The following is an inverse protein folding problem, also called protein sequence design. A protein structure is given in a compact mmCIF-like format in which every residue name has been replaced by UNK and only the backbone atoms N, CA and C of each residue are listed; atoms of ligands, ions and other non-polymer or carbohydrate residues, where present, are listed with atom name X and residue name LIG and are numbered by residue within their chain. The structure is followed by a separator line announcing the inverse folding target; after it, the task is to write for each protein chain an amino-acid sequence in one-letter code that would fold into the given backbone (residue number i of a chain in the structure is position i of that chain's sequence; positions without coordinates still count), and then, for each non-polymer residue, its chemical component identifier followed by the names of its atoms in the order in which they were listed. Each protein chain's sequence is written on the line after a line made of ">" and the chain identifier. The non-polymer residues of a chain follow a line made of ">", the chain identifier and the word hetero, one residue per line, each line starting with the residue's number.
data_IF_901408641721
#
_entry.id   IF_901408641721
#
_cell.length_a   1.000
_cell.length_b   1.000
_cell.length_c   1.000
_cell.angle_alpha   90.00
_cell.angle_beta   90.00
_cell.angle_gamma   90.00
#
_symmetry.space_group_name_H-M   'P 1'
#
loop_
_entity.id
_entity.type
_entity.pdbx_description
1 polymer ?
#
# COMPACT_ATOMS: atom_id res chain seq x y z
N UNK A 1 -3.44 23.59 3.46
CA UNK A 1 -3.78 23.22 2.70
C UNK A 1 -2.09 22.84 2.18
N UNK A 2 -0.96 23.80 2.65
CA UNK A 2 0.24 23.81 2.05
C UNK A 2 1.32 22.43 2.58
N UNK A 3 0.71 22.24 4.17
CA UNK A 3 1.59 21.14 5.21
C UNK A 3 0.94 19.57 4.16
N UNK A 4 -0.16 19.93 3.54
CA UNK A 4 -0.62 18.36 3.24
C UNK A 4 0.16 18.23 2.19
N UNK A 5 0.06 18.90 0.76
CA UNK A 5 0.50 18.73 -0.46
C UNK A 5 2.29 18.71 0.05
N UNK A 6 3.04 19.67 0.67
CA UNK A 6 4.18 18.68 1.16
C UNK A 6 4.89 17.53 1.62
N UNK A 7 3.33 17.27 2.56
CA UNK A 7 4.21 15.52 2.81
C UNK A 7 3.46 14.90 1.83
N UNK A 8 2.57 15.06 0.76
CA UNK A 8 2.25 14.14 -0.27
C UNK A 8 3.87 14.10 -1.24
N UNK A 9 4.17 15.48 -1.56
CA UNK A 9 5.98 15.89 -2.11
C UNK A 9 6.91 14.60 -1.36
N UNK A 10 7.09 14.83 0.09
CA UNK A 10 7.94 14.00 0.39
C UNK A 10 8.27 12.98 1.02
N UNK A 11 6.69 12.39 0.21
CA UNK A 11 6.45 10.26 0.42
C UNK A 11 6.44 9.97 1.91
N UNK A 12 6.23 10.79 2.67
CA UNK A 12 6.13 10.38 3.93
C UNK A 12 4.69 10.07 4.44
N UNK A 13 4.53 8.92 4.39
CA UNK A 13 2.82 8.67 4.22
C UNK A 13 2.06 8.28 5.56
N UNK A 14 3.19 8.07 6.69
CA UNK A 14 2.93 7.93 7.82
C UNK A 14 2.36 9.49 8.67
N UNK A 15 3.95 10.12 8.64
CA UNK A 15 3.15 11.76 8.72
C UNK A 15 1.60 12.17 7.96
N UNK A 16 1.69 11.99 6.61
CA UNK A 16 0.60 12.02 6.19
C UNK A 16 -0.57 11.91 6.23
N UNK A 17 -1.34 10.65 7.37
CA UNK A 17 -1.90 9.77 7.72
C UNK A 17 -2.26 10.67 9.34
N UNK A 18 -1.03 11.26 9.87
CA UNK A 18 -1.81 11.78 11.30
C UNK A 18 -2.07 13.24 10.83
N UNK A 19 -1.31 13.92 9.80
CA UNK A 19 -1.89 15.15 9.51
C UNK A 19 -3.09 15.54 9.09
N UNK A 20 -4.05 14.43 8.18
CA UNK A 20 -5.18 14.24 7.90
C UNK A 20 -6.20 13.91 8.83
N UNK A 21 -5.61 13.28 9.91
CA UNK A 21 -6.47 12.43 10.73
C UNK A 21 -6.81 14.07 11.90
N UNK A 22 -5.29 14.77 12.38
CA UNK A 22 -5.51 15.53 13.28
C UNK A 22 -6.73 17.19 12.46
N UNK A 23 -6.59 17.28 10.76
CA UNK A 23 -6.83 18.48 10.98
C UNK A 23 -9.01 17.52 10.24
N UNK A 24 -9.05 16.17 10.40
CA UNK A 24 -10.54 15.49 10.25
C UNK A 24 -11.16 15.83 11.93
N UNK A 25 -10.39 15.59 12.72
CA UNK A 25 -10.48 16.09 13.72
C UNK A 25 -10.88 17.91 14.51
N UNK A 26 -10.26 18.39 13.46
CA UNK A 26 -10.55 20.02 14.31
C UNK A 26 -11.51 20.29 13.27
N UNK A 27 -12.13 19.67 11.99
CA UNK A 27 -13.46 19.70 11.29
C UNK A 27 -14.27 19.34 12.10
N UNK A 28 -14.29 18.22 12.89
CA UNK A 28 -15.15 17.50 13.76
C UNK A 28 -15.80 18.61 14.96
N UNK A 29 -14.98 19.50 15.32
CA UNK A 29 -14.77 20.23 16.44
C UNK A 29 -15.42 21.36 15.89
N UNK A 30 -15.53 22.20 14.69
CA UNK A 30 -15.59 22.97 14.09
C UNK A 30 -16.11 23.39 12.82
N UNK A 31 -17.75 23.51 12.51
CA UNK A 31 -18.31 23.05 11.64
C UNK A 31 -18.43 23.88 10.28
N UNK A 32 -17.87 25.60 11.35
CA UNK A 32 -18.42 26.66 10.42
C UNK A 32 -17.10 26.99 9.35
N UNK A 33 -16.22 26.23 8.67
CA UNK A 33 -15.02 26.51 7.82
C UNK A 33 -15.31 25.59 6.52
N UNK A 34 -15.17 26.39 5.88
CA UNK A 34 -15.70 25.54 3.96
C UNK A 34 -14.24 24.81 3.46
N UNK A 35 -13.68 24.09 4.23
CA UNK A 35 -12.79 22.74 4.13
C UNK A 35 -13.49 21.84 3.18
N UNK A 36 -12.47 21.47 2.05
CA UNK A 36 -13.21 20.52 1.28
C UNK A 36 -13.20 19.18 2.11
N UNK A 37 -13.95 18.93 3.03
CA UNK A 37 -14.04 17.42 3.55
C UNK A 37 -13.92 16.45 2.87
N UNK A 38 -14.60 16.24 1.85
CA UNK A 38 -14.73 15.43 0.74
C UNK A 38 -13.43 15.04 -0.24
N UNK A 39 -12.30 15.99 -0.46
CA UNK A 39 -11.25 15.80 -1.37
C UNK A 39 -10.22 15.25 0.02
N UNK A 40 -10.20 15.81 1.42
CA UNK A 40 -9.56 15.03 2.51
C UNK A 40 -9.33 13.55 3.21
N UNK A 41 -10.51 13.48 3.07
CA UNK A 41 -11.58 11.57 3.31
C UNK A 41 -10.60 11.58 2.23
N UNK A 42 -10.80 11.62 1.12
CA UNK A 42 -10.06 10.58 -0.15
C UNK A 42 -8.62 10.13 0.00
N UNK A 43 -8.28 11.20 0.38
CA UNK A 43 -6.65 12.12 0.41
C UNK A 43 -6.08 10.70 1.82
N UNK A 44 -7.20 10.88 2.96
CA UNK A 44 -6.98 9.66 4.07
C UNK A 44 -7.05 8.30 3.78
N UNK A 45 -8.06 7.79 2.71
CA UNK A 45 -8.07 6.50 2.35
C UNK A 45 -6.84 6.03 1.71
N UNK A 46 -6.92 7.05 0.68
CA UNK A 46 -5.32 6.58 0.09
C UNK A 46 -4.30 6.26 1.06
N UNK A 47 -3.79 7.37 1.48
CA UNK A 47 -2.91 7.64 2.66
C UNK A 47 -2.44 5.83 3.77
N UNK A 48 -4.57 5.51 4.05
CA UNK A 48 -4.16 4.46 4.61
C UNK A 48 -3.78 3.24 3.62
N UNK A 49 -4.25 2.94 2.44
CA UNK A 49 -4.10 2.08 1.57
C UNK A 49 -2.38 1.75 1.34
N UNK A 50 -1.99 3.35 1.40
CA UNK A 50 -0.23 3.04 1.16
C UNK A 50 0.39 2.76 2.66
N UNK A 51 -0.11 2.83 3.33
CA UNK A 51 0.43 2.63 5.11
C UNK A 51 0.60 1.16 5.26
N UNK A 52 -0.80 0.64 4.34
CA UNK A 52 -1.12 -1.03 4.41
C UNK A 52 -1.92 -1.10 5.67
N UNK A 53 -2.69 0.00 6.09
CA UNK A 53 -3.51 0.07 7.15
C UNK A 53 -5.34 -0.11 6.45
N UNK A 54 -5.67 -0.99 6.06
CA UNK A 54 -6.61 -1.57 5.25
C UNK A 54 -7.58 -0.95 6.35
N UNK A 55 -8.00 -1.45 7.93
CA UNK A 55 -8.44 -1.69 8.67
C UNK A 55 -9.20 -0.09 9.29
N UNK A 56 -7.78 0.90 9.22
CA UNK A 56 -8.24 1.78 9.24
C UNK A 56 -9.18 2.52 8.30
N UNK A 57 -8.57 2.37 6.91
CA UNK A 57 -9.63 2.93 6.25
C UNK A 57 -11.05 2.07 6.37
N UNK A 58 -11.23 1.21 6.41
CA UNK A 58 -12.71 0.57 7.00
C UNK A 58 -13.33 1.39 8.04
N UNK A 59 -13.25 1.72 8.93
CA UNK A 59 -13.32 2.32 9.97
C UNK A 59 -13.76 4.17 9.43
N UNK A 60 -12.80 4.25 8.80
CA UNK A 60 -13.16 5.75 7.72
C UNK A 60 -13.94 5.58 7.17
N UNK A 61 -14.48 4.73 6.65
CA UNK A 61 -15.64 4.27 5.41
C UNK A 61 -17.12 4.25 6.46
N UNK A 62 -16.92 3.63 7.42
CA UNK A 62 -17.93 3.59 7.97
C UNK A 62 -18.82 4.85 8.60
N UNK A 63 -17.65 5.73 9.30
CA UNK A 63 -17.62 7.03 9.58
C UNK A 63 -18.40 7.96 8.67
N UNK A 64 -17.91 7.82 7.21
CA UNK A 64 -18.09 8.95 6.00
C UNK A 64 -19.67 8.39 6.07
N UNK A 65 -19.79 6.86 5.47
CA UNK A 65 -21.61 6.72 5.62
C UNK A 65 -22.38 7.23 6.51
N UNK A 66 -22.11 7.06 7.90
CA UNK A 66 -22.53 7.70 9.01
C UNK A 66 -22.61 9.36 8.77
N UNK A 67 -21.84 9.90 8.38
CA UNK A 67 -21.92 11.46 8.40
C UNK A 67 -22.74 11.66 7.44
N UNK A 68 -23.39 10.94 6.50
CA UNK A 68 -23.79 11.39 4.53
C UNK A 68 -22.87 11.94 4.36
N UNK A 69 -21.60 11.92 3.99
CA UNK A 69 -20.50 12.40 3.17
C UNK A 69 -20.47 12.04 2.15
N UNK A 70 -21.27 11.54 1.07
CA UNK A 70 -20.71 10.73 -0.37
C UNK A 70 -20.31 11.72 -1.34
N UNK A 71 -19.38 11.10 -1.80
CA UNK A 71 -18.62 12.17 -3.30
C UNK A 71 -18.00 10.72 -3.79
N UNK A 72 -18.17 10.87 -5.31
CA UNK A 72 -17.56 9.57 -6.30
C UNK A 72 -16.21 9.68 -6.11
N UNK A 73 -15.38 10.35 -5.77
CA UNK A 73 -13.93 10.37 -5.46
C UNK A 73 -13.49 9.11 -4.37
N UNK A 74 -14.81 9.64 -3.13
CA UNK A 74 -14.20 8.89 -2.19
C UNK A 74 -14.63 7.12 -2.43
N UNK A 75 -15.75 6.89 -2.94
CA UNK A 75 -16.58 5.19 -3.72
C UNK A 75 -15.75 5.13 -4.69
N UNK A 76 -14.69 6.33 -5.22
CA UNK A 76 -13.68 5.43 -5.82
C UNK A 76 -12.21 4.77 -5.11
N UNK A 77 -11.74 5.57 -4.42
CA UNK A 77 -10.77 5.47 -3.34
C UNK A 77 -11.11 4.71 -2.89
N UNK A 78 -12.53 4.47 -1.96
CA UNK A 78 -12.88 3.10 -1.26
C UNK A 78 -12.95 2.00 -2.50
N UNK A 79 -13.58 1.66 -3.02
CA UNK A 79 -12.92 0.56 -4.27
C UNK A 79 -11.84 0.07 -4.45
N UNK A 80 -10.65 1.21 -4.44
CA UNK A 80 -9.51 0.37 -4.59
C UNK A 80 -8.73 -0.24 -3.28
N UNK A 81 -9.48 0.43 -2.26
CA UNK A 81 -9.17 -0.18 -0.63
C UNK A 81 -9.66 -1.49 -0.61
N UNK A 82 -10.65 -1.72 -1.37
CA UNK A 82 -11.66 -3.39 -1.67
C UNK A 82 -10.76 -4.41 -1.86
N UNK A 83 -10.38 -3.52 -3.25
CA UNK A 83 -9.94 -3.93 -4.40
C UNK A 83 -8.42 -4.76 -4.04
N UNK A 84 -7.77 -4.11 -2.88
CA UNK A 84 -6.18 -4.41 -2.04
C UNK A 84 -6.79 -5.25 -0.94
N UNK A 85 -7.63 -5.15 -0.63
CA UNK A 85 -8.20 -5.91 0.67
C UNK A 85 -8.86 -7.51 0.19
N UNK A 86 -9.14 -7.44 -0.82
CA UNK A 86 -9.61 -8.95 -1.79
C UNK A 86 -8.38 -9.53 -3.00
N UNK A 87 -7.42 -8.46 -2.89
CA UNK A 87 -6.38 -8.91 -3.49
C UNK A 87 -6.25 -9.56 -5.19
N UNK A 88 -6.94 -8.60 -5.72
CA UNK A 88 -7.89 -8.66 -6.91
C UNK A 88 -6.66 -7.38 -7.50
N UNK A 89 -5.60 -7.99 -7.91
CA UNK A 89 -4.77 -6.81 -8.41
C UNK A 89 -4.90 -6.83 -10.11
N UNK A 90 -5.60 -7.48 -10.74
CA UNK A 90 -5.82 -7.42 -12.28
C UNK A 90 -6.97 -6.21 -12.26
N UNK A 91 -8.56 -6.10 -11.70
CA UNK A 91 -9.19 -5.23 -11.42
C UNK A 91 -8.46 -4.05 -10.66
N UNK A 92 -7.73 -3.36 -10.00
CA UNK A 92 -6.86 -2.25 -9.25
C UNK A 92 -6.34 -1.26 -10.77
N UNK A 93 -5.80 -1.98 -11.61
CA UNK A 93 -5.57 -1.26 -12.51
C UNK A 93 -6.48 -0.50 -13.59
N UNK A 94 -7.40 -1.59 -13.57
CA UNK A 94 -8.30 -0.83 -14.19
C UNK A 94 -9.32 0.26 -13.47
N UNK A 95 -9.60 -0.07 -11.83
CA UNK A 95 -10.31 1.20 -11.27
C UNK A 95 -9.67 2.10 -11.36
N UNK A 96 -7.98 2.29 -11.51
CA UNK A 96 -7.25 3.28 -11.16
C UNK A 96 -7.49 4.21 -12.30
N UNK A 97 -7.59 3.59 -13.79
CA UNK A 97 -7.75 4.07 -15.04
C UNK A 97 -9.02 4.72 -14.87
N UNK A 98 -10.36 4.34 -14.37
CA UNK A 98 -11.67 4.71 -14.72
C UNK A 98 -12.09 5.68 -13.97
N UNK A 99 -11.12 6.67 -13.04
CA UNK A 99 -11.76 7.70 -12.46
C UNK A 99 -10.87 9.09 -12.67
N UNK A 100 -11.24 10.08 -12.84
CA UNK A 100 -10.30 11.31 -12.80
C UNK A 100 -10.06 11.65 -11.86
N UNK A 101 -9.19 11.56 -11.38
CA UNK A 101 -8.71 11.88 -9.81
C UNK A 101 -8.39 13.39 -9.43
N UNK A 102 -8.58 14.25 -8.35
CA UNK A 102 -8.12 15.53 -7.92
C UNK A 102 -6.68 15.66 -8.17
N UNK A 103 -6.35 16.91 -8.70
CA UNK A 103 -4.51 16.80 -8.73
C UNK A 103 -3.76 16.99 -7.35
N UNK A 104 -4.46 16.69 -6.23
CA UNK A 104 -3.76 16.27 -4.73
C UNK A 104 -3.89 15.19 -4.94
N UNK A 105 -4.63 14.40 -5.60
CA UNK A 105 -4.76 12.61 -5.02
C UNK A 105 -4.23 12.32 -6.50
N UNK A 106 -3.88 12.75 -7.39
CA UNK A 106 -2.91 12.19 -7.86
C UNK A 106 -1.99 11.32 -8.25
N UNK A 107 -0.68 12.14 -7.70
CA UNK A 107 0.78 11.99 -6.98
C UNK A 107 0.36 10.73 -5.56
N UNK A 108 -0.40 11.02 -5.08
CA UNK A 108 -0.79 9.36 -4.04
C UNK A 108 -1.05 8.35 -5.25
N UNK A 109 -2.00 8.15 -5.87
CA UNK A 109 -2.16 7.08 -6.86
C UNK A 109 -1.22 6.60 -7.47
N UNK A 110 -0.51 7.49 -8.04
CA UNK A 110 0.69 6.93 -8.49
C UNK A 110 1.75 6.54 -7.51
N UNK A 111 1.93 7.14 -6.27
CA UNK A 111 2.42 6.23 -5.34
C UNK A 111 2.28 4.89 -4.87
N UNK A 112 0.74 5.12 -5.25
CA UNK A 112 0.36 3.41 -4.74
C UNK A 112 0.53 2.84 -5.30
N UNK A 113 0.33 2.69 -7.15
CA UNK A 113 0.70 1.98 -7.75
C UNK A 113 2.10 1.32 -7.82
N UNK A 114 3.35 2.55 -7.36
CA UNK A 114 4.56 1.37 -7.49
C UNK A 114 4.84 0.88 -6.12
N UNK A 115 4.01 1.36 -4.81
CA UNK A 115 4.37 0.19 -3.99
C UNK A 115 3.59 -0.90 -4.10
N UNK A 116 2.34 -0.81 -5.00
CA UNK A 116 1.37 -2.23 -4.94
C UNK A 116 2.62 -2.95 -5.90
N UNK A 117 3.27 -2.24 -7.32
CA UNK A 117 4.26 -3.48 -7.76
C UNK A 117 5.48 -3.97 -7.09
N UNK A 118 5.69 -2.93 -6.51
CA UNK A 118 7.00 -3.45 -5.22
C UNK A 118 6.42 -4.67 -4.94
N UNK A 119 5.66 -4.33 -3.98
CA UNK A 119 4.95 -5.51 -2.60
C UNK A 119 4.59 -6.81 -3.55
N UNK A 120 4.16 -6.68 -4.76
CA UNK A 120 3.56 -7.80 -5.70
C UNK A 120 4.75 -8.81 -5.79
N UNK A 121 5.91 -7.79 -6.48
CA UNK A 121 7.67 -8.34 -6.77
C UNK A 121 7.87 -9.31 -5.84
N UNK A 122 7.98 -8.96 -4.73
CA UNK A 122 8.37 -9.80 -3.68
C UNK A 122 7.50 -10.77 -3.38
N UNK A 123 6.40 -10.54 -3.36
CA UNK A 123 4.89 -11.90 -3.27
C UNK A 123 5.70 -12.82 -4.29
N UNK A 124 5.30 -12.34 -5.52
CA UNK A 124 5.97 -13.23 -6.60
C UNK A 124 6.99 -14.18 -6.51
N UNK A 125 7.91 -13.00 -6.07
CA UNK A 125 9.14 -14.27 -5.88
C UNK A 125 9.52 -14.84 -4.91
N UNK A 126 8.83 -15.09 -4.00
CA UNK A 126 8.46 -15.93 -3.20
C UNK A 126 7.70 -17.06 -3.31
N UNK A 127 6.53 -16.53 -4.19
CA UNK A 127 5.40 -18.17 -4.72
C UNK A 127 5.60 -18.74 -5.82
N UNK A 128 6.55 -17.87 -6.73
CA UNK A 128 6.94 -18.82 -8.16
C UNK A 128 7.85 -18.99 -8.01
N UNK A 129 8.83 -19.80 -8.71
CA UNK A 129 9.97 -20.30 -9.47
C UNK A 129 10.08 -19.94 -11.07
N UNK A 130 9.30 -20.48 -11.43
CA UNK A 130 8.80 -19.83 -13.02
C UNK A 130 7.47 -19.51 -13.22
N UNK A 131 7.35 -18.36 -13.79
CA UNK A 131 5.98 -17.44 -14.17
C UNK A 131 5.77 -17.24 -15.99
N UNK A 132 4.50 -17.38 -16.38
CA UNK A 132 4.42 -17.28 -17.63
C UNK A 132 4.41 -15.55 -17.97
N UNK A 133 4.59 -15.29 -19.15
CA UNK A 133 4.59 -13.17 -19.13
C UNK A 133 3.18 -13.40 -19.33
N UNK A 134 1.89 -13.92 -19.81
CA UNK A 134 0.86 -13.27 -19.75
C UNK A 134 0.62 -13.04 -18.00
N UNK A 135 0.52 -14.21 -17.43
CA UNK A 135 0.18 -14.08 -15.74
C UNK A 135 0.63 -12.79 -15.40
N UNK A 136 2.23 -12.90 -15.56
CA UNK A 136 2.88 -11.32 -15.36
C UNK A 136 2.22 -10.29 -15.64
N UNK A 137 2.16 -9.80 -16.87
CA UNK A 137 1.58 -8.85 -17.18
C UNK A 137 -0.03 -8.42 -16.69
N UNK A 138 -0.78 -9.51 -16.43
CA UNK A 138 -2.23 -9.32 -15.57
C UNK A 138 -1.70 -8.84 -14.06
N UNK A 139 -0.53 -9.71 -13.36
CA UNK A 139 -0.13 -8.83 -12.24
C UNK A 139 0.24 -7.16 -12.01
N UNK A 140 1.22 -7.44 -12.96
CA UNK A 140 1.83 -5.69 -13.00
C UNK A 140 0.74 -4.54 -13.54
N UNK A 141 0.20 -5.08 -14.50
CA UNK A 141 -0.83 -4.18 -15.36
C UNK A 141 0.11 -3.44 -16.43
N UNK A 142 0.80 -4.18 -17.17
CA UNK A 142 1.79 -3.53 -17.72
C UNK A 142 1.43 -4.34 -19.12
N UNK A 143 2.11 -3.39 -20.09
CA UNK A 143 2.40 -4.14 -21.36
C UNK A 143 3.66 -5.30 -21.64
N UNK A 144 3.41 -6.05 -22.42
CA UNK A 144 4.69 -7.04 -22.48
C UNK A 144 5.67 -6.18 -22.73
N UNK A 145 5.93 -5.39 -23.80
CA UNK A 145 7.55 -4.77 -24.03
C UNK A 145 7.79 -3.75 -22.53
N UNK A 146 6.93 -3.08 -21.73
CA UNK A 146 7.54 -2.38 -20.79
C UNK A 146 7.51 -3.29 -19.62
N UNK A 147 7.32 -4.54 -19.43
CA UNK A 147 7.05 -5.29 -18.52
C UNK A 147 8.71 -6.22 -18.06
N UNK A 148 8.94 -6.41 -19.35
CA UNK A 148 10.36 -7.41 -19.49
C UNK A 148 11.43 -6.24 -18.88
N UNK A 149 12.08 -4.71 -19.06
CA UNK A 149 12.81 -3.74 -19.06
C UNK A 149 12.74 -3.86 -17.09
N UNK A 150 11.59 -3.57 -16.88
CA UNK A 150 11.35 -3.45 -15.92
C UNK A 150 11.70 -4.40 -14.39
N UNK A 151 11.17 -5.40 -15.14
CA UNK A 151 11.19 -7.01 -14.58
C UNK A 151 12.76 -7.70 -14.57
N UNK A 152 13.68 -7.40 -15.57
CA UNK A 152 15.70 -7.45 -15.61
C UNK A 152 16.02 -6.44 -14.59
N UNK A 153 15.25 -5.10 -14.99
CA UNK A 153 16.40 -4.61 -13.73
C UNK A 153 15.69 -4.31 -12.54
N UNK A 154 14.86 -5.56 -11.50
CA UNK A 154 14.77 -5.84 -10.66
C UNK A 154 15.54 -7.29 -10.79
N UNK A 155 16.18 -7.78 -11.36
CA UNK A 155 17.13 -9.03 -11.29
C UNK A 155 15.97 -9.96 -11.50
N UNK A 156 15.03 -10.01 -12.24
CA UNK A 156 14.64 -11.64 -12.73
C UNK A 156 15.09 -11.86 -14.23
N UNK A 157 15.43 -13.38 -14.08
CA UNK A 157 15.39 -13.53 -15.41
C UNK A 157 14.23 -14.02 -16.07
N UNK A 158 14.58 -13.44 -17.37
CA UNK A 158 13.73 -13.71 -18.78
C UNK A 158 14.42 -14.65 -20.21
N UNK A 159 13.19 -15.75 -19.83
CA UNK A 159 14.30 -16.54 -21.06
C UNK A 159 12.88 -16.62 -22.27
N UNK A 160 13.14 -15.40 -23.31
CA UNK A 160 12.32 -15.56 -24.91
C UNK A 160 12.03 -16.66 -25.64
N UNK A 161 12.67 -18.07 -25.72
CA UNK A 161 12.10 -19.19 -25.57
C UNK A 161 11.09 -19.66 -25.24
N UNK A 162 10.88 -19.60 -24.18
CA UNK A 162 10.01 -20.45 -22.88
C UNK A 162 8.45 -19.37 -22.95
N UNK A 163 9.02 -18.00 -22.94
CA UNK A 163 8.26 -16.89 -22.44
C UNK A 163 7.66 -17.05 -21.18
N UNK A 164 8.94 -17.30 -20.28
CA UNK A 164 8.48 -17.74 -18.91
C UNK A 164 10.05 -16.82 -17.95
N UNK A 165 9.04 -15.76 -16.87
CA UNK A 165 9.57 -15.38 -15.73
C UNK A 165 10.51 -16.28 -15.08
N UNK A 166 11.57 -15.57 -14.25
CA UNK A 166 12.39 -17.14 -13.10
C UNK A 166 12.46 -15.68 -12.55
N UNK A 167 11.68 -15.49 -11.41
CA UNK A 167 12.22 -14.59 -10.14
C UNK A 167 13.32 -15.33 -9.36
N UNK A 168 13.98 -13.98 -9.34
CA UNK A 168 15.59 -13.93 -8.43
C UNK A 168 15.18 -14.13 -7.07
N UNK A 169 15.44 -15.25 -6.92
CA UNK A 169 15.32 -15.96 -5.12
C UNK A 169 15.46 -15.04 -4.43
N UNK A 170 14.47 -14.57 -3.04
CA UNK A 170 15.12 -12.99 -2.68
C UNK A 170 16.38 -14.04 -1.36
N UNK A 171 17.18 -13.69 -1.11
CA UNK A 171 18.02 -14.10 -0.80
C UNK A 171 17.40 -14.55 0.83
N UNK A 172 17.59 -15.88 0.94
CA UNK A 172 17.05 -16.32 2.51
C UNK A 172 17.86 -15.77 3.35
N UNK A 173 17.46 -14.97 4.57
CA UNK A 173 18.37 -14.23 5.30
C UNK A 173 18.88 -15.53 6.33
N UNK A 174 20.56 -15.72 6.05
CA UNK A 174 21.01 -16.76 6.72
C UNK A 174 20.57 -16.14 7.51
N UNK A 175 19.67 -17.73 9.08
CA UNK A 175 20.00 -17.83 10.38
C UNK A 175 20.79 -16.86 10.98
N UNK A 176 20.79 -16.06 11.33
CA UNK A 176 21.92 -15.85 12.04
C UNK A 176 21.72 -16.30 13.29
N UNK A 177 22.65 -16.77 14.17
CA UNK A 177 22.97 -17.36 15.13
C UNK A 177 22.29 -16.43 16.43
N UNK A 178 21.25 -17.23 17.02
CA UNK A 178 20.69 -16.01 18.00
C UNK A 178 21.04 -16.31 19.09
N UNK A 179 22.21 -16.37 19.52
CA UNK A 179 22.86 -16.83 20.85
C UNK A 179 23.07 -16.30 22.13
N UNK A 180 22.94 -15.14 22.15
CA UNK A 180 23.26 -14.33 23.49
C UNK A 180 21.98 -13.46 23.64
N UNK A 181 21.08 -13.04 23.19
CA UNK A 181 20.10 -12.14 23.24
C UNK A 181 18.57 -13.47 23.39
N UNK A 182 19.01 -14.12 23.64
CA UNK A 182 17.50 -15.51 23.51
C UNK A 182 18.23 -15.81 25.36
N UNK A 183 19.01 -16.31 25.26
CA UNK A 183 20.04 -16.65 26.72
C UNK A 183 19.68 -15.52 27.93
N UNK A 184 19.85 -14.74 27.89
CA UNK A 184 19.71 -13.04 28.63
C UNK A 184 18.14 -13.01 28.73
N UNK A 185 17.51 -13.44 27.67
CA UNK A 185 15.95 -13.68 28.07
C UNK A 185 15.18 -14.60 29.02
N UNK A 186 16.03 -15.74 28.83
CA UNK A 186 15.36 -17.15 29.29
C UNK A 186 16.39 -17.06 30.65
N UNK A 187 17.90 -16.45 31.24
CA UNK A 187 17.98 -16.61 32.13
C UNK A 187 17.19 -15.11 33.07
N UNK A 188 16.83 -14.15 32.30
CA UNK A 188 15.74 -13.42 32.83
C UNK A 188 14.16 -13.79 33.50
N UNK A 189 13.54 -14.39 32.55
CA UNK A 189 12.59 -15.45 32.83
C UNK A 189 12.34 -16.49 33.97
N UNK A 190 14.05 -17.51 34.15
CA UNK A 190 14.16 -18.19 35.24
C UNK A 190 14.03 -17.15 36.38
N UNK A 191 14.85 -15.76 36.74
CA UNK A 191 15.01 -15.38 37.60
C UNK A 191 13.45 -14.74 38.33
N UNK A 192 12.53 -14.24 37.72
CA UNK A 192 11.50 -13.97 37.70
C UNK A 192 10.11 -14.92 38.16
N UNK A 193 10.96 -16.28 37.95
CA UNK A 193 10.12 -17.79 38.48
C UNK A 193 10.48 -18.08 39.87
N UNK A 194 11.96 -17.89 39.68
CA UNK A 194 12.18 -18.02 41.06
C UNK A 194 11.87 -17.37 42.62
N UNK A 195 11.24 -16.17 41.97
CA UNK A 195 10.74 -15.12 43.06
C UNK A 195 9.52 -15.39 43.53
N UNK A 196 8.49 -16.55 43.42
CA UNK A 196 7.93 -17.26 43.93
C UNK A 196 7.67 -18.24 44.47
#
# INVERSE_FOLDING_TARGET
>A
MDGIQQLVLNKDYAALVKACERVELQMAASPSANWNIREICAVLLLAYALVDDLNGARFLRKRILAAGRRSDEIDAAWRLCVIMWERRYEEFYEALSAYPWSPLVLPLVESLQETLRNKLAIVLQKAYMNMDLDTASRYFGMSEPDLVPALTAQGWGYDANTRMFTPAKPTSLSRHPSEMNQVSRLANTLLRLEQY
#
